data_IF_414962915506
#
_entry.id   IF_414962915506
#
_cell.length_a   1.000
_cell.length_b   1.000
_cell.length_c   1.000
_cell.angle_alpha   90.00
_cell.angle_beta   90.00
_cell.angle_gamma   90.00
#
_symmetry.space_group_name_H-M   'P 1'
#
loop_
_entity.id
_entity.type
_entity.pdbx_description
1 polymer ?
#
# COMPACT_ATOMS: atom_id res chain seq x y z
N UNK A 1 -6.44 -40.06 4.27
CA UNK A 1 -6.42 -38.74 2.85
C UNK A 1 -5.16 -37.71 3.74
N UNK A 2 -4.20 -37.75 3.67
CA UNK A 2 -3.08 -36.45 3.75
C UNK A 2 -3.44 -35.40 3.14
N UNK A 3 -3.61 -34.24 3.80
CA UNK A 3 -3.79 -32.83 2.50
C UNK A 3 -2.35 -32.68 2.67
N UNK A 4 -1.62 -32.93 1.49
CA UNK A 4 -0.41 -32.62 1.06
C UNK A 4 -0.59 -31.05 1.23
N UNK A 5 -0.09 -29.61 1.80
CA UNK A 5 0.51 -28.63 1.77
C UNK A 5 1.37 -28.20 0.99
N UNK A 6 1.10 -27.18 0.23
CA UNK A 6 2.30 -26.83 -1.13
C UNK A 6 3.01 -25.71 -0.26
N UNK A 7 4.24 -25.54 -0.09
CA UNK A 7 5.18 -24.82 0.15
C UNK A 7 4.74 -23.79 -0.79
N UNK A 8 4.66 -22.34 -0.60
CA UNK A 8 5.34 -21.04 -1.74
C UNK A 8 6.67 -21.47 -2.33
N UNK A 9 6.54 -21.25 -3.30
CA UNK A 9 7.65 -21.61 -4.42
C UNK A 9 8.75 -20.46 -3.80
N UNK A 10 9.61 -20.62 -3.53
CA UNK A 10 10.77 -19.69 -2.99
C UNK A 10 11.39 -19.24 -4.15
N UNK A 11 11.45 -17.96 -4.85
CA UNK A 11 11.50 -16.77 -5.99
C UNK A 11 13.06 -16.77 -5.43
N UNK A 12 13.84 -17.58 -5.99
CA UNK A 12 15.36 -17.49 -5.99
C UNK A 12 16.39 -15.95 -6.70
N UNK A 13 15.85 -14.64 -6.93
CA UNK A 13 16.67 -13.90 -7.33
C UNK A 13 17.10 -13.63 -6.13
N UNK A 14 18.23 -13.37 -6.27
CA UNK A 14 19.48 -12.97 -4.86
C UNK A 14 19.47 -11.75 -4.88
N UNK A 15 18.63 -11.18 -4.08
CA UNK A 15 18.40 -9.85 -3.34
C UNK A 15 18.98 -9.64 -2.25
N UNK A 16 20.09 -10.39 -1.41
CA UNK A 16 21.17 -10.86 -0.54
C UNK A 16 21.41 -9.12 -0.28
N UNK A 17 21.05 -8.30 0.64
CA UNK A 17 21.61 -7.20 0.69
C UNK A 17 20.80 -5.86 0.15
N UNK A 18 19.47 -6.39 -0.58
CA UNK A 18 18.78 -5.31 -1.69
C UNK A 18 17.80 -4.24 -0.28
N UNK A 19 17.76 -3.59 -0.78
CA UNK A 19 16.55 -2.78 0.42
C UNK A 19 15.10 -3.17 0.52
N UNK A 20 14.86 -3.10 1.96
CA UNK A 20 13.12 -4.24 1.89
C UNK A 20 12.34 -3.00 1.83
N UNK A 21 11.01 -3.24 0.89
CA UNK A 21 9.79 -2.39 0.79
C UNK A 21 8.99 -3.12 0.89
N UNK A 22 8.58 -2.48 2.28
CA UNK A 22 7.25 -3.18 2.71
C UNK A 22 6.10 -2.67 2.52
N UNK A 23 5.16 -3.09 1.95
CA UNK A 23 4.17 -2.63 1.34
C UNK A 23 3.52 -2.82 2.54
N UNK A 24 2.83 -2.58 3.76
CA UNK A 24 1.73 -2.49 4.50
C UNK A 24 -0.07 -1.44 3.73
N UNK A 25 -0.68 -3.07 3.62
CA UNK A 25 -1.63 -2.28 2.61
C UNK A 25 -3.14 -3.10 2.97
N UNK A 26 -3.96 -2.48 2.43
CA UNK A 26 -5.02 -3.69 2.21
C UNK A 26 -5.48 -4.54 1.02
N UNK A 27 -6.46 -4.65 0.60
CA UNK A 27 -7.08 -5.42 -0.42
C UNK A 27 -6.69 -5.41 -1.79
N UNK A 28 -5.92 -3.70 -1.75
CA UNK A 28 -5.30 -3.37 -3.36
C UNK A 28 -4.27 -3.70 -3.40
N UNK A 29 -3.58 -3.84 -2.26
CA UNK A 29 -1.57 -4.21 -1.80
C UNK A 29 -1.70 -5.74 -2.16
N UNK A 30 -3.07 -6.55 -1.09
CA UNK A 30 -3.08 -7.47 -1.57
C UNK A 30 -3.52 -8.75 -3.00
N UNK A 31 -4.13 -7.38 -3.61
CA UNK A 31 -4.31 -7.91 -5.00
C UNK A 31 -5.34 -8.68 -5.22
N UNK A 32 -6.49 -8.09 -4.08
CA UNK A 32 -7.63 -8.99 -4.20
C UNK A 32 -8.34 -9.35 -5.54
N UNK A 33 -8.96 -10.24 -5.52
CA UNK A 33 -9.76 -10.89 -6.94
C UNK A 33 -8.82 -11.09 -8.10
N UNK A 34 -7.66 -10.76 -8.25
CA UNK A 34 -7.01 -11.30 -9.63
C UNK A 34 -6.43 -12.39 -9.48
N UNK A 35 -5.93 -13.14 -10.80
CA UNK A 35 -6.12 -14.70 -11.12
C UNK A 35 -5.10 -15.33 -10.18
N UNK A 36 -3.55 -14.21 -10.45
CA UNK A 36 -2.71 -14.36 -9.44
C UNK A 36 -2.21 -12.90 -9.22
N UNK A 37 -2.12 -12.94 -7.78
CA UNK A 37 -2.12 -11.71 -6.88
C UNK A 37 -0.44 -11.63 -6.69
N UNK A 38 0.29 -12.71 -7.34
CA UNK A 38 2.10 -12.78 -6.74
C UNK A 38 2.55 -11.97 -8.19
N UNK A 39 1.91 -12.73 -8.92
CA UNK A 39 2.33 -11.49 -9.98
C UNK A 39 1.79 -10.40 -10.87
N UNK A 40 0.41 -9.92 -10.64
CA UNK A 40 -0.56 -8.93 -10.99
C UNK A 40 -0.79 -8.12 -9.72
N UNK A 41 -0.87 -8.09 -8.93
CA UNK A 41 -0.77 -7.29 -8.02
C UNK A 41 0.30 -5.66 -7.52
N UNK A 42 -0.37 -4.70 -7.56
CA UNK A 42 1.10 -3.62 -7.96
C UNK A 42 2.11 -3.62 -7.26
N UNK A 43 2.27 -3.90 -6.33
CA UNK A 43 3.82 -4.30 -5.65
C UNK A 43 4.69 -5.15 -5.98
N UNK A 44 3.66 -6.38 -6.59
CA UNK A 44 4.57 -7.19 -7.83
C UNK A 44 5.10 -6.79 -8.92
N UNK A 45 3.97 -5.75 -9.45
CA UNK A 45 4.46 -4.89 -11.00
C UNK A 45 5.19 -3.94 -10.56
N UNK A 46 5.52 -3.39 -9.27
CA UNK A 46 6.68 -2.35 -8.62
C UNK A 46 7.77 -3.39 -8.69
N UNK A 47 8.13 -4.54 -8.33
CA UNK A 47 9.01 -5.43 -8.62
C UNK A 47 10.08 -5.62 -9.92
N UNK A 48 9.01 -5.82 -10.90
CA UNK A 48 8.88 -5.89 -12.20
C UNK A 48 9.71 -4.40 -13.24
N UNK A 49 8.69 -3.46 -12.19
CA UNK A 49 9.84 -1.99 -12.56
C UNK A 49 10.81 -1.67 -11.87
N UNK A 50 10.94 -1.95 -11.02
CA UNK A 50 12.41 -2.04 -10.47
C UNK A 50 13.84 -2.64 -11.37
N UNK A 51 13.27 -4.05 -11.04
CA UNK A 51 14.46 -4.88 -11.82
C UNK A 51 14.79 -4.72 -13.44
N UNK A 52 13.62 -4.22 -14.33
CA UNK A 52 13.49 -3.41 -15.37
C UNK A 52 14.50 -2.12 -15.39
N UNK A 53 14.22 -1.09 -14.25
CA UNK A 53 15.16 0.18 -13.97
C UNK A 53 16.56 -0.46 -13.15
N UNK A 54 17.01 -2.07 -12.96
CA UNK A 54 18.07 -2.25 -12.81
C UNK A 54 18.69 -2.06 -11.32
N UNK A 55 17.11 -1.56 -10.58
CA UNK A 55 17.53 -0.99 -8.70
C UNK A 55 16.97 -2.00 -8.56
N UNK A 56 18.04 -2.38 -7.11
CA UNK A 56 17.71 -3.76 -6.47
C UNK A 56 17.10 -2.93 -5.26
N UNK A 57 15.86 -4.21 -5.00
CA UNK A 57 15.14 -4.16 -4.33
C UNK A 57 14.36 -5.29 -4.25
N UNK A 58 13.57 -5.44 -3.09
CA UNK A 58 12.88 -6.48 -2.66
C UNK A 58 11.28 -6.21 -2.03
N UNK A 59 10.77 -5.89 -3.08
CA UNK A 59 9.05 -5.61 -3.25
C UNK A 59 8.12 -6.93 -1.57
N UNK A 60 7.54 -6.67 -0.10
CA UNK A 60 7.31 -7.05 0.17
C UNK A 60 6.18 -7.04 0.40
N UNK A 61 4.73 -7.90 -0.08
CA UNK A 61 3.34 -7.72 -0.02
C UNK A 61 2.90 -8.01 1.22
N UNK A 62 2.33 -7.06 2.08
CA UNK A 62 1.84 -7.23 3.22
C UNK A 62 0.39 -6.74 3.44
N UNK A 63 -0.50 -6.82 2.24
CA UNK A 63 -1.89 -6.57 1.98
C UNK A 63 -2.65 -7.73 3.36
N UNK A 64 -3.92 -6.57 3.43
CA UNK A 64 -4.46 -7.54 4.19
C UNK A 64 -5.97 -6.93 3.38
N UNK A 65 -7.14 -8.10 3.00
CA UNK A 65 -8.14 -7.45 2.60
C UNK A 65 -8.99 -7.48 3.69
N UNK A 66 -9.66 -6.17 3.23
CA UNK A 66 -10.97 -5.41 4.37
C UNK A 66 -10.32 -5.00 5.61
N UNK A 67 -8.81 -4.44 6.05
CA UNK A 67 -8.38 -3.87 7.11
C UNK A 67 -8.35 -2.55 7.10
N UNK A 68 -8.76 -2.13 8.44
CA UNK A 68 -9.04 -0.27 8.52
C UNK A 68 -7.81 0.19 8.92
N UNK A 69 -7.45 1.35 8.82
CA UNK A 69 -6.04 1.77 9.78
C UNK A 69 -5.83 1.15 11.07
N UNK A 70 -6.96 1.28 12.15
CA UNK A 70 -6.74 0.37 13.16
C UNK A 70 -6.62 -0.59 12.97
N UNK A 71 -6.96 -1.44 12.11
CA UNK A 71 -6.45 -2.99 11.90
C UNK A 71 -4.48 -3.00 11.76
N UNK A 72 -4.01 -2.51 10.36
CA UNK A 72 -2.97 -2.26 9.90
C UNK A 72 -2.15 -1.23 11.28
N UNK A 73 -2.60 -0.99 12.65
CA UNK A 73 -1.81 -0.21 13.36
C UNK A 73 -1.93 -1.72 14.55
N UNK A 74 -2.68 -2.78 14.52
CA UNK A 74 -3.08 -3.64 15.38
C UNK A 74 -1.73 -4.72 15.26
N UNK A 75 -1.70 -4.62 13.73
CA UNK A 75 -0.40 -6.07 13.18
C UNK A 75 1.04 -5.44 13.04
N UNK A 76 1.14 -3.87 13.02
CA UNK A 76 2.43 -3.68 12.68
C UNK A 76 3.82 -3.80 13.70
N UNK A 77 3.86 -4.16 14.76
CA UNK A 77 4.86 -4.71 15.53
C UNK A 77 5.30 -5.70 14.83
N UNK A 78 4.12 -6.58 14.35
CA UNK A 78 4.67 -8.09 14.02
C UNK A 78 5.35 -8.05 12.12
N UNK A 79 4.67 -7.29 11.70
CA UNK A 79 5.37 -6.46 9.95
C UNK A 79 6.52 -6.19 9.98
N UNK A 80 7.08 -5.31 11.27
CA UNK A 80 7.99 -4.19 11.38
C UNK A 80 9.25 -5.11 11.71
N UNK A 81 8.93 -6.27 12.42
CA UNK A 81 10.62 -7.33 12.93
C UNK A 81 11.33 -7.22 12.20
N UNK A 82 11.24 -7.26 10.69
CA UNK A 82 12.34 -7.54 9.93
C UNK A 82 13.44 -6.05 9.50
N UNK A 83 12.87 -4.92 10.15
CA UNK A 83 13.50 -4.00 10.05
C UNK A 83 13.16 -3.36 8.61
N UNK A 84 12.34 -3.17 8.16
CA UNK A 84 12.50 -2.77 6.56
C UNK A 84 13.24 -1.45 6.15
N UNK A 85 13.41 -1.21 4.94
CA UNK A 85 14.83 0.06 5.02
C UNK A 85 13.61 1.44 4.28
N UNK A 86 12.21 1.07 3.84
CA UNK A 86 11.01 1.42 2.88
C UNK A 86 10.04 0.56 3.33
N UNK A 87 8.92 1.83 4.09
CA UNK A 87 7.50 0.97 4.14
C UNK A 87 6.48 2.32 3.68
N UNK A 88 6.07 1.52 2.75
CA UNK A 88 4.92 2.11 1.68
C UNK A 88 3.68 1.90 2.66
N UNK A 89 2.34 2.88 3.74
CA UNK A 89 1.82 3.20 4.10
C UNK A 89 0.30 2.94 2.95
N UNK A 90 -0.22 2.00 2.66
CA UNK A 90 -1.23 2.12 2.41
C UNK A 90 -2.85 1.83 2.58
N UNK A 91 -3.48 2.29 3.71
CA UNK A 91 -4.80 2.30 4.65
C UNK A 91 -4.96 3.54 4.61
N UNK A 92 -6.62 2.86 5.14
CA UNK A 92 -7.91 3.97 5.27
C UNK A 92 -8.50 3.92 4.41
N UNK A 93 -8.94 3.28 2.91
CA UNK A 93 -9.60 2.86 1.91
C UNK A 93 -10.99 2.34 2.93
N UNK A 94 -10.85 1.40 3.81
CA UNK A 94 -11.63 0.87 4.45
C UNK A 94 -12.69 1.06 5.53
N UNK A 95 -11.67 2.80 5.60
CA UNK A 95 -12.09 3.61 7.19
C UNK A 95 -13.40 4.72 5.82
N UNK A 96 -12.73 5.10 4.94
CA UNK A 96 -13.15 5.62 4.01
C UNK A 96 -14.44 5.10 3.24
N UNK A 97 -14.54 4.09 2.96
CA UNK A 97 -15.59 3.28 2.44
C UNK A 97 -16.79 2.80 3.54
N UNK A 98 -16.47 2.34 4.96
CA UNK A 98 -17.55 2.69 6.06
C UNK A 98 -17.76 3.81 6.46
N UNK A 99 -17.42 4.99 6.11
CA UNK A 99 -17.36 6.03 6.75
C UNK A 99 -16.82 6.63 8.28
N UNK A 100 -15.96 5.73 8.80
CA UNK A 100 -15.13 6.36 9.99
C UNK A 100 -15.07 7.76 10.42
N UNK A 101 -14.46 8.01 11.35
CA UNK A 101 -13.97 9.43 11.87
C UNK A 101 -13.10 9.38 11.14
N UNK A 102 -12.71 10.74 10.15
CA UNK A 102 -11.18 10.97 9.65
C UNK A 102 -10.43 11.29 10.57
N UNK A 103 -10.88 11.92 11.78
CA UNK A 103 -9.42 12.20 12.67
C UNK A 103 -9.35 11.20 13.34
N UNK A 104 -10.17 10.38 13.59
CA UNK A 104 -9.51 8.80 14.25
C UNK A 104 -8.54 7.76 13.48
N UNK A 105 -8.80 8.06 11.64
CA UNK A 105 -8.33 7.34 10.78
C UNK A 105 -6.46 7.51 10.76
N UNK A 106 -6.72 9.77 10.71
CA UNK A 106 -5.48 10.64 10.97
C UNK A 106 -4.90 9.85 12.04
N UNK A 107 -5.28 9.71 13.44
CA UNK A 107 -4.64 9.22 14.66
C UNK A 107 -3.82 8.43 14.49
N UNK A 108 -4.89 7.09 14.05
CA UNK A 108 -3.74 5.79 13.49
C UNK A 108 -3.04 5.85 12.80
N UNK A 109 -3.18 6.57 12.01
CA UNK A 109 -1.58 6.69 10.54
C UNK A 109 -0.32 7.38 11.27
N UNK A 110 -0.64 8.45 12.32
CA UNK A 110 0.54 9.25 13.25
C UNK A 110 0.86 8.07 14.03
N UNK A 111 0.33 7.23 14.63
CA UNK A 111 0.77 5.68 15.59
C UNK A 111 1.54 5.24 14.71
N UNK A 112 0.72 4.95 13.64
CA UNK A 112 1.73 3.47 12.83
C UNK A 112 2.68 4.24 12.14
N UNK A 113 2.88 6.05 11.85
CA UNK A 113 4.07 5.94 11.48
C UNK A 113 5.07 6.05 12.39
N UNK A 114 4.73 6.41 13.75
CA UNK A 114 5.73 6.45 15.14
C UNK A 114 6.27 4.88 15.50
N UNK A 115 5.28 3.88 15.42
CA UNK A 115 5.73 2.30 15.36
C UNK A 115 7.13 2.01 13.88
N UNK A 116 7.07 2.72 12.77
CA UNK A 116 7.36 2.27 12.07
C UNK A 116 8.73 2.76 12.36
N UNK A 117 8.88 4.30 12.69
CA UNK A 117 10.21 5.21 13.11
C UNK A 117 10.86 4.00 14.13
N UNK A 118 9.97 3.76 14.76
CA UNK A 118 10.26 3.11 16.06
C UNK A 118 10.94 1.89 15.86
N UNK A 119 10.88 1.14 14.93
CA UNK A 119 11.64 -0.30 14.62
C UNK A 119 12.61 -0.07 13.75
N UNK A 120 13.06 1.09 13.31
CA UNK A 120 14.13 1.17 11.89
C UNK A 120 13.86 3.23 12.36
N UNK A 121 14.90 3.70 12.74
CA UNK A 121 15.20 5.32 12.98
C UNK A 121 15.46 5.99 11.49
N UNK A 122 16.02 5.06 10.40
CA UNK A 122 17.04 5.45 9.30
C UNK A 122 15.34 5.27 8.14
N UNK A 123 14.44 4.28 8.69
CA UNK A 123 13.41 3.88 7.26
C UNK A 123 12.80 5.38 6.54
N UNK A 124 12.92 4.51 5.25
CA UNK A 124 12.05 5.80 4.34
C UNK A 124 10.51 5.24 4.61
N UNK A 125 9.63 6.51 4.86
CA UNK A 125 8.12 6.19 4.93
C UNK A 125 7.44 6.72 4.40
N UNK A 126 6.68 6.12 3.02
CA UNK A 126 6.11 6.81 1.82
C UNK A 126 4.12 6.57 2.23
N UNK A 127 3.78 7.52 2.25
CA UNK A 127 1.99 7.56 2.95
C UNK A 127 1.03 7.43 1.60
N UNK A 128 0.43 6.74 1.30
CA UNK A 128 -0.26 6.73 0.35
C UNK A 128 -1.90 7.36 0.09
N UNK A 129 -1.88 8.42 -0.66
CA UNK A 129 -3.05 9.08 -0.67
C UNK A 129 -4.28 8.42 -1.22
N UNK A 130 -5.51 8.10 -0.35
CA UNK A 130 -6.62 7.31 -0.28
C UNK A 130 -7.91 8.31 -0.37
N UNK A 131 -8.87 7.92 -0.83
CA UNK A 131 -10.20 8.60 -1.45
C UNK A 131 -11.16 7.84 -0.58
N UNK A 132 -12.39 8.84 -0.16
CA UNK A 132 -13.65 8.27 0.14
C UNK A 132 -14.70 8.31 -1.13
N UNK A 133 -15.57 7.74 -1.10
CA UNK A 133 -16.57 7.59 -1.66
C UNK A 133 -17.24 8.49 -1.67
N UNK A 134 -18.40 9.18 -2.82
CA UNK A 134 -18.57 10.88 -3.09
C UNK A 134 -20.03 10.68 -1.95
N UNK A 135 -20.72 9.54 -1.97
CA UNK A 135 -21.70 8.98 -1.61
C UNK A 135 -21.88 9.76 -0.39
N UNK A 136 -20.65 9.83 0.89
CA UNK A 136 -20.86 10.23 1.45
C UNK A 136 -20.97 11.50 2.34
N UNK A 137 -20.91 12.67 1.24
CA UNK A 137 -21.44 13.87 1.44
C UNK A 137 -19.93 14.34 1.21
N UNK A 138 -20.11 15.54 1.06
CA UNK A 138 -18.89 16.68 -0.03
C UNK A 138 -18.39 17.25 1.54
N UNK A 139 -18.70 17.40 2.56
CA UNK A 139 -18.23 17.64 3.98
C UNK A 139 -17.18 16.57 4.41
N UNK A 140 -17.79 15.07 4.46
CA UNK A 140 -17.39 14.21 4.99
C UNK A 140 -15.25 13.48 3.97
N UNK A 141 -15.70 13.64 2.34
CA UNK A 141 -14.85 13.43 1.82
C UNK A 141 -13.73 14.45 1.65
N UNK A 142 -14.49 15.97 1.51
CA UNK A 142 -12.94 16.77 2.14
C UNK A 142 -12.39 17.02 2.76
N UNK A 143 -13.04 16.48 4.11
CA UNK A 143 -12.36 15.94 4.88
C UNK A 143 -10.78 14.72 5.24
N UNK A 144 -12.02 13.98 4.91
CA UNK A 144 -11.12 12.74 4.61
C UNK A 144 -9.90 12.97 3.39
N UNK A 145 -10.20 13.16 1.86
CA UNK A 145 -9.15 13.82 1.12
C UNK A 145 -8.05 14.62 2.12
N UNK A 146 -8.26 15.45 2.92
CA UNK A 146 -7.01 16.31 3.62
C UNK A 146 -6.68 16.15 4.63
N UNK A 147 -7.04 14.99 5.27
CA UNK A 147 -6.22 14.18 6.37
C UNK A 147 -4.97 13.48 6.00
N UNK A 148 -4.71 13.16 4.25
CA UNK A 148 -3.15 12.27 4.42
C UNK A 148 -2.31 13.22 3.98
N UNK A 149 -2.61 14.63 3.22
CA UNK A 149 -1.75 15.59 3.21
C UNK A 149 -0.90 16.03 4.87
N UNK A 150 -2.53 16.41 5.59
CA UNK A 150 -2.22 16.78 6.81
C UNK A 150 -0.95 16.12 7.80
N UNK A 151 -1.36 14.94 7.83
CA UNK A 151 -0.72 13.72 8.40
C UNK A 151 0.74 13.63 8.05
N UNK A 152 1.23 13.47 6.62
CA UNK A 152 2.04 13.64 5.78
C UNK A 152 3.09 14.93 6.50
N UNK A 153 2.82 15.91 6.23
CA UNK A 153 2.69 17.15 6.53
C UNK A 153 3.24 17.35 8.29
N UNK A 154 2.69 16.87 8.54
CA UNK A 154 2.98 16.69 10.22
C UNK A 154 4.12 16.08 10.34
N UNK A 155 3.67 14.50 10.19
CA UNK A 155 5.13 13.72 10.19
C UNK A 155 6.40 13.47 9.23
N UNK A 156 6.21 14.36 8.58
CA UNK A 156 7.26 14.53 7.48
C UNK A 156 7.98 13.35 6.94
N UNK A 157 6.53 13.08 6.27
CA UNK A 157 6.75 11.73 5.31
C UNK A 157 6.21 12.23 4.47
N UNK A 158 7.03 11.69 3.04
CA UNK A 158 6.53 11.54 1.77
C UNK A 158 5.33 10.89 1.13
N UNK A 159 4.59 12.28 1.01
CA UNK A 159 2.60 11.88 0.34
C UNK A 159 3.23 11.28 -1.36
N UNK A 160 2.67 9.84 -1.27
CA UNK A 160 2.18 9.99 -2.58
C UNK A 160 0.89 9.93 -3.33
N UNK A 161 0.68 10.21 -4.48
CA UNK A 161 -0.37 10.58 -5.03
C UNK A 161 -1.55 9.04 -5.15
N UNK A 162 -2.95 9.38 -5.17
CA UNK A 162 -3.90 8.74 -5.33
C UNK A 162 -3.72 7.16 -5.83
N UNK A 163 -3.45 6.10 -5.16
CA UNK A 163 -3.65 4.96 -5.51
C UNK A 163 -3.94 4.95 -7.31
N UNK A 164 -5.61 4.85 -7.01
CA UNK A 164 -6.59 4.34 -8.31
C UNK A 164 -6.47 5.79 -9.12
N UNK A 165 -5.70 6.94 -8.79
CA UNK A 165 -5.90 8.00 -10.20
C UNK A 165 -6.21 7.34 -11.16
N UNK A 166 -7.02 7.78 -12.37
CA UNK A 166 -7.02 7.48 -13.48
C UNK A 166 -7.77 5.53 -13.59
N UNK A 167 -7.90 5.07 -12.60
CA UNK A 167 -8.65 3.80 -12.14
C UNK A 167 -9.76 3.87 -12.07
N UNK A 168 -10.32 4.10 -10.89
CA UNK A 168 -11.61 4.52 -10.05
C UNK A 168 -12.58 4.66 -10.89
N UNK A 169 -13.86 4.06 -11.15
CA UNK A 169 -14.44 4.39 -12.11
C UNK A 169 -14.81 4.00 -13.50
N UNK A 170 -13.38 3.54 -13.83
CA UNK A 170 -13.26 3.17 -15.22
C UNK A 170 -13.42 1.77 -15.60
N UNK A 171 -14.74 1.25 -15.67
CA UNK A 171 -15.16 -0.40 -15.72
C UNK A 171 -14.30 -1.08 -16.07
N UNK A 172 -13.29 -0.88 -17.26
CA UNK A 172 -12.56 -1.62 -17.70
C UNK A 172 -11.23 -1.90 -17.03
N UNK A 173 -10.69 -1.29 -15.96
CA UNK A 173 -9.65 -1.59 -14.90
C UNK A 173 -10.02 -1.60 -13.36
N UNK A 174 -11.67 -1.76 -13.01
CA UNK A 174 -11.89 -2.63 -12.05
C UNK A 174 -12.68 -4.16 -12.60
N UNK A 175 -12.70 -4.18 -11.14
CA UNK A 175 -13.03 -6.13 -11.35
C UNK A 175 -15.20 -5.32 -10.88
N UNK A 176 -15.80 -6.62 -11.56
CA UNK A 176 -17.47 -6.04 -11.09
C UNK A 176 -17.64 -5.48 -9.95
N UNK A 177 -17.15 -5.66 -8.95
CA UNK A 177 -17.72 -4.96 -7.75
C UNK A 177 -17.15 -3.55 -7.70
N UNK A 178 -16.70 -2.74 -8.59
CA UNK A 178 -16.26 -1.26 -8.79
C UNK A 178 -15.47 -0.52 -7.58
N UNK A 179 -14.54 -2.01 -7.08
CA UNK A 179 -13.75 -1.17 -6.16
C UNK A 179 -12.21 -1.84 -6.43
N UNK A 180 -12.14 -2.56 -6.71
CA UNK A 180 -10.77 -3.46 -6.63
C UNK A 180 -10.44 -3.82 -8.10
N UNK A 181 -9.24 -2.86 -8.59
CA UNK A 181 -8.37 -2.85 -9.90
C UNK A 181 -8.58 -4.62 -10.59
N UNK A 182 -8.42 -4.55 -11.97
CA UNK A 182 -8.30 -5.39 -12.84
C UNK A 182 -6.87 -5.57 -12.68
N UNK A 183 -6.17 -6.84 -13.28
CA UNK A 183 -4.62 -6.75 -13.22
C UNK A 183 -4.26 -5.53 -14.42
N UNK A 184 -4.98 -5.11 -15.85
CA UNK A 184 -4.51 -3.90 -16.09
C UNK A 184 -4.39 -2.55 -15.00
N UNK A 185 -5.47 -2.56 -14.20
CA UNK A 185 -5.96 -1.47 -13.11
C UNK A 185 -4.87 -1.35 -12.04
N UNK A 186 -4.32 -2.52 -12.01
CA UNK A 186 -3.20 -2.54 -11.50
C UNK A 186 -1.82 -2.30 -11.83
N UNK A 187 -1.35 -2.34 -12.88
CA UNK A 187 -0.37 -1.79 -13.63
C UNK A 187 -0.77 -0.39 -13.60
N UNK A 188 -1.83 0.20 -13.91
CA UNK A 188 -2.21 1.79 -13.96
C UNK A 188 -1.66 2.51 -12.18
N UNK A 189 -2.50 1.66 -10.90
CA UNK A 189 -1.73 1.79 -9.82
C UNK A 189 -0.32 2.10 -9.34
N UNK A 190 0.53 0.89 -9.82
CA UNK A 190 1.87 1.24 -10.07
C UNK A 190 2.40 1.99 -10.42
N UNK A 191 2.31 2.64 -11.83
CA UNK A 191 2.52 3.76 -12.62
C UNK A 191 2.47 4.99 -11.87
N UNK A 192 1.06 5.08 -11.05
CA UNK A 192 0.59 6.37 -10.40
C UNK A 192 2.18 6.86 -9.09
N UNK A 193 2.26 5.72 -8.50
CA UNK A 193 3.36 5.95 -7.54
C UNK A 193 4.45 5.23 -7.62
N UNK A 194 5.03 4.52 -8.78
CA UNK A 194 6.35 4.52 -9.36
C UNK A 194 7.31 5.51 -9.25
N UNK A 195 7.24 6.76 -9.50
CA UNK A 195 8.13 7.94 -9.37
C UNK A 195 8.55 7.72 -7.97
N UNK A 196 7.75 8.11 -6.64
CA UNK A 196 8.11 8.25 -5.34
C UNK A 196 8.39 6.78 -4.67
N UNK A 197 8.54 5.63 -5.70
CA UNK A 197 9.44 4.54 -5.04
C UNK A 197 10.87 4.89 -5.63
N UNK A 198 10.87 5.06 -6.78
CA UNK A 198 11.64 5.16 -7.54
C UNK A 198 12.78 6.47 -7.16
N UNK A 199 12.45 7.49 -6.38
CA UNK A 199 13.44 8.27 -6.01
C UNK A 199 13.65 8.21 -4.69
N UNK A 200 13.50 7.16 -3.87
CA UNK A 200 13.65 6.40 -2.56
C UNK A 200 14.56 5.06 -3.02
N UNK A 201 14.75 4.71 -3.85
CA UNK A 201 15.15 3.50 -4.10
C UNK A 201 16.20 4.04 -5.18
N UNK A 202 16.73 4.96 -5.30
CA UNK A 202 18.06 5.67 -6.05
C UNK A 202 18.46 6.45 -4.52
N UNK A 203 18.30 6.72 -3.88
CA UNK A 203 19.18 7.08 -2.73
C UNK A 203 20.02 6.22 -1.84
#
# INVERSE_FOLDING_TARGET
MKATGAAPASDSTNHTGAPRVLFLGTSLTAGYGLDDPARDAYPSVLQLKADSAGMRARMVNAGLSGETSAGALRRADWLLRERPDVVVIETGANDGLRGLDPDSTAANLRRLIGKVRGANPDVKILLVQMEAPTNLGGAYTRSFHALFGRVASEERVTLLPFLLSGVAGVSRLNQPDGIHPTSEGARVAAANIWPGIARVLHR
#
